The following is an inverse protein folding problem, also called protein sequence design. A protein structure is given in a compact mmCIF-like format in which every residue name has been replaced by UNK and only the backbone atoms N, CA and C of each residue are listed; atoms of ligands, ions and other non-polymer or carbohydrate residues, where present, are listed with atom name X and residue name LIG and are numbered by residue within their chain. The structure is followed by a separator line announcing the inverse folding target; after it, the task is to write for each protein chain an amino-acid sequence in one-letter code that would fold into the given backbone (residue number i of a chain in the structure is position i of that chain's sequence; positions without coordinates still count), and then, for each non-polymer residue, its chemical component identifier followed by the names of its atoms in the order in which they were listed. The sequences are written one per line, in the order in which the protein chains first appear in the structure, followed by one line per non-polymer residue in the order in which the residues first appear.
data_IF_071624219693
#
_entry.id   IF_071624219693
#
_cell.length_a   1.000
_cell.length_b   1.000
_cell.length_c   1.000
_cell.angle_alpha   90.00
_cell.angle_beta   90.00
_cell.angle_gamma   90.00
#
_symmetry.space_group_name_H-M   'P 1'
#
loop_
_entity.id
_entity.type
_entity.pdbx_description
1 polymer ?
#
# COMPACT_ATOMS: atom_id res chain seq x y z
N UNK A 1 -2.42 34.17 0.10
CA UNK A 1 -2.53 32.61 0.23
C UNK A 1 -1.68 31.72 -0.37
N UNK A 2 -1.00 30.60 0.63
CA UNK A 2 0.09 29.92 0.45
C UNK A 2 -0.45 28.47 -0.58
N UNK A 3 0.37 28.01 -1.46
CA UNK A 3 -0.24 26.64 -2.03
C UNK A 3 -0.57 25.80 -0.72
N UNK A 4 0.49 25.67 0.39
CA UNK A 4 -0.10 24.36 1.37
C UNK A 4 -1.44 25.58 1.80
N UNK A 5 -1.78 26.34 2.12
CA UNK A 5 -3.01 27.11 2.99
C UNK A 5 -4.19 26.56 1.49
N UNK A 6 -3.75 26.25 0.36
CA UNK A 6 -4.64 26.27 -0.77
C UNK A 6 -5.23 25.04 -0.74
N UNK A 7 -4.30 24.12 -0.25
CA UNK A 7 -4.46 22.19 -0.54
C UNK A 7 -5.47 22.37 0.99
N UNK A 8 -5.51 22.84 1.78
CA UNK A 8 -6.18 23.13 3.45
C UNK A 8 -8.02 23.33 2.49
N UNK A 9 -8.28 24.02 1.60
CA UNK A 9 -9.21 23.85 1.18
C UNK A 9 -10.31 22.61 1.09
N UNK A 10 -11.72 22.69 1.21
CA UNK A 10 -12.10 21.75 1.23
C UNK A 10 -12.49 21.61 -0.23
N UNK A 11 -12.29 20.21 -1.03
CA UNK A 11 -12.84 20.27 -2.48
C UNK A 11 -14.32 19.96 -2.56
N UNK A 12 -15.07 19.87 -1.32
CA UNK A 12 -15.92 19.51 -1.61
C UNK A 12 -16.98 21.04 -1.40
N UNK A 13 -16.49 21.90 -0.50
CA UNK A 13 -16.98 23.40 -0.39
C UNK A 13 -16.80 24.04 -1.85
N UNK A 14 -15.44 23.50 -2.67
CA UNK A 14 -15.31 24.39 -4.12
C UNK A 14 -16.07 23.79 -5.33
N UNK A 15 -16.37 22.44 -4.87
CA UNK A 15 -17.33 21.55 -5.80
C UNK A 15 -18.57 22.20 -5.63
N UNK A 16 -19.58 22.19 -4.61
CA UNK A 16 -20.49 23.36 -4.59
C UNK A 16 -20.85 24.54 -4.78
N UNK A 17 -19.29 25.20 -4.76
CA UNK A 17 -19.30 26.83 -5.16
C UNK A 17 -19.05 26.85 -7.06
N UNK A 18 -18.69 25.50 -7.21
CA UNK A 18 -18.53 25.19 -9.06
C UNK A 18 -19.80 24.80 -9.62
N UNK A 19 -21.13 24.14 -8.81
CA UNK A 19 -22.16 23.96 -9.14
C UNK A 19 -22.76 22.35 -9.50
N UNK A 20 -21.22 22.00 -8.71
CA UNK A 20 -21.02 20.53 -9.08
C UNK A 20 -21.16 20.00 -7.56
N UNK A 21 -22.30 19.27 -7.16
CA UNK A 21 -22.75 17.93 -6.17
C UNK A 21 -22.52 16.96 -6.02
N UNK A 22 -21.61 16.86 -5.54
CA UNK A 22 -21.55 14.98 -4.90
C UNK A 22 -22.18 14.39 -3.58
N UNK A 23 -22.78 13.47 -4.26
CA UNK A 23 -23.70 12.02 -2.95
C UNK A 23 -22.44 11.77 -1.97
N UNK A 24 -22.75 11.68 -1.15
CA UNK A 24 -22.36 10.98 0.55
C UNK A 24 -22.79 9.53 0.07
N UNK A 25 -21.35 8.68 0.12
CA UNK A 25 -21.52 7.21 -0.55
C UNK A 25 -20.87 6.29 1.01
N UNK A 26 -20.29 6.76 1.76
CA UNK A 26 -19.45 6.81 3.10
C UNK A 26 -19.38 7.43 3.98
N UNK A 27 -18.67 7.59 4.69
CA UNK A 27 -18.41 8.45 5.78
C UNK A 27 -17.45 9.61 5.51
N UNK A 28 -16.81 9.38 4.60
CA UNK A 28 -15.51 9.77 3.85
C UNK A 28 -15.42 10.18 2.12
N UNK A 29 -16.25 9.03 1.51
CA UNK A 29 -16.10 9.27 0.15
C UNK A 29 -17.59 9.87 -0.56
N UNK A 30 -17.14 10.57 -1.74
CA UNK A 30 -18.47 11.29 -1.76
C UNK A 30 -18.64 11.22 -3.56
N UNK A 31 -19.26 10.80 -4.28
CA UNK A 31 -19.25 10.31 -5.34
C UNK A 31 -20.28 11.22 -6.19
N UNK A 32 -19.70 11.43 -7.80
CA UNK A 32 -20.91 12.23 -8.66
C UNK A 32 -21.71 11.31 -9.25
N UNK A 33 -22.88 12.51 -9.36
CA UNK A 33 -24.31 11.71 -9.61
C UNK A 33 -24.59 10.86 -10.75
N UNK A 34 -23.71 11.91 -11.65
CA UNK A 34 -23.43 11.31 -13.35
C UNK A 34 -22.11 10.53 -13.46
N UNK A 35 -20.85 10.17 -12.96
CA UNK A 35 -20.08 9.59 -12.98
C UNK A 35 -19.86 8.96 -11.86
N UNK A 36 -20.44 7.77 -11.42
CA UNK A 36 -19.91 6.86 -10.41
C UNK A 36 -18.61 6.50 -10.27
N UNK A 37 -17.39 6.30 -11.70
CA UNK A 37 -15.84 6.72 -11.36
C UNK A 37 -15.09 8.11 -10.96
N UNK A 38 -16.02 9.00 -11.01
CA UNK A 38 -16.00 10.37 -10.03
C UNK A 38 -16.47 10.73 -8.67
N UNK A 39 -14.75 10.77 -7.47
CA UNK A 39 -15.39 10.38 -6.77
C UNK A 39 -14.43 11.47 -5.83
N UNK A 40 -14.77 12.16 -4.68
CA UNK A 40 -13.98 13.12 -3.86
C UNK A 40 -13.43 11.87 -2.30
N UNK A 41 -12.56 11.85 -1.80
CA UNK A 41 -12.12 11.78 -0.09
C UNK A 41 -11.78 12.50 1.09
N UNK A 42 -12.75 12.88 1.11
CA UNK A 42 -12.85 14.27 2.28
C UNK A 42 -11.39 14.15 3.64
N UNK A 43 -10.76 12.29 3.44
CA UNK A 43 -9.79 12.14 4.73
C UNK A 43 -8.86 13.09 4.31
N UNK A 44 -8.73 12.78 2.90
CA UNK A 44 -7.40 13.42 1.91
C UNK A 44 -7.23 14.39 1.86
N UNK A 45 -8.67 15.19 1.61
CA UNK A 45 -8.91 16.29 0.35
C UNK A 45 -8.34 16.05 -1.24
N UNK A 46 -8.60 15.32 -1.56
CA UNK A 46 -8.54 14.91 -2.76
C UNK A 46 -9.38 14.01 -3.35
N UNK A 47 -9.42 14.01 -4.71
CA UNK A 47 -10.20 13.33 -5.63
C UNK A 47 -9.99 12.57 -6.86
N UNK A 48 -10.29 11.18 -7.27
CA UNK A 48 -10.01 10.42 -8.34
C UNK A 48 -11.44 10.10 -9.46
N UNK A 49 -10.82 10.27 -10.69
CA UNK A 49 -11.90 9.54 -11.64
C UNK A 49 -11.74 8.46 -12.07
N UNK A 50 -11.86 7.37 -11.47
CA UNK A 50 -11.03 6.24 -12.21
C UNK A 50 -11.43 5.59 -13.55
N UNK A 51 -12.62 6.58 -14.15
CA UNK A 51 -12.26 6.06 -15.24
C UNK A 51 -11.52 6.83 -16.83
N UNK A 52 -11.18 7.87 -16.27
CA UNK A 52 -9.82 8.66 -17.15
C UNK A 52 -8.56 8.66 -16.12
N UNK A 53 -8.22 7.49 -15.23
CA UNK A 53 -7.42 7.84 -14.74
C UNK A 53 -6.78 8.93 -14.07
N UNK A 54 -7.61 9.97 -13.74
CA UNK A 54 -7.12 11.64 -13.36
C UNK A 54 -7.10 11.87 -11.67
N UNK A 55 -6.13 12.35 -10.87
CA UNK A 55 -6.38 12.34 -9.63
C UNK A 55 -5.53 13.66 -9.44
N UNK A 56 -6.00 14.28 -7.96
CA UNK A 56 -5.46 15.66 -7.63
C UNK A 56 -5.99 15.93 -6.58
N UNK A 57 -5.63 17.22 -6.12
CA UNK A 57 -5.77 17.58 -4.89
C UNK A 57 -6.76 19.14 -5.41
N UNK A 58 -7.19 19.82 -4.49
CA UNK A 58 -7.81 21.04 -4.70
C UNK A 58 -7.92 22.15 -5.99
N UNK A 59 -7.18 22.37 -6.14
CA UNK A 59 -5.67 22.86 -7.06
C UNK A 59 -6.03 22.53 -8.61
N UNK A 60 -6.03 20.72 -8.55
CA UNK A 60 -5.98 20.25 -9.64
C UNK A 60 -7.74 19.75 -10.01
N UNK A 61 -8.24 19.46 -8.97
CA UNK A 61 -9.80 19.84 -9.31
C UNK A 61 -9.94 21.32 -9.94
N UNK A 62 -10.16 22.15 -9.20
CA UNK A 62 -10.40 23.79 -9.85
C UNK A 62 -9.70 23.71 -11.43
N UNK A 63 -8.40 23.11 -11.73
CA UNK A 63 -7.90 22.93 -13.04
C UNK A 63 -8.65 22.23 -13.98
N UNK A 64 -8.97 21.00 -13.30
CA UNK A 64 -9.91 19.98 -14.07
C UNK A 64 -11.37 20.57 -14.63
N UNK A 65 -12.46 21.06 -13.92
CA UNK A 65 -13.32 21.91 -13.72
C UNK A 65 -13.56 22.86 -14.49
N UNK A 66 -12.68 23.76 -14.29
CA UNK A 66 -12.70 24.73 -15.15
C UNK A 66 -11.86 25.22 -16.49
N UNK A 67 -11.15 24.10 -16.46
CA UNK A 67 -10.27 23.98 -17.78
C UNK A 67 -9.18 25.17 -17.70
N UNK A 68 -8.31 26.01 -16.69
CA UNK A 68 -7.99 26.88 -16.33
C UNK A 68 -6.35 26.37 -16.01
N UNK A 69 -5.25 27.19 -16.12
CA UNK A 69 -3.84 27.19 -15.41
C UNK A 69 -3.95 26.98 -14.28
N UNK A 70 -2.62 26.65 -13.67
CA UNK A 70 -2.46 26.40 -12.32
C UNK A 70 -2.17 28.32 -11.38
N UNK A 71 -1.59 28.64 -12.04
CA UNK A 71 -1.80 30.23 -11.44
C UNK A 71 -3.30 30.86 -11.42
N UNK A 72 -3.99 30.86 -12.39
CA UNK A 72 -6.05 31.24 -12.52
C UNK A 72 -6.30 30.27 -11.26
N UNK A 73 -6.19 28.60 -10.91
CA UNK A 73 -6.69 28.45 -10.27
C UNK A 73 -6.29 28.77 -8.26
N UNK A 74 -5.04 28.59 -8.57
CA UNK A 74 -4.75 29.67 -7.08
C UNK A 74 -5.38 30.88 -7.05
N UNK A 75 -5.39 31.80 -8.15
CA UNK A 75 -6.11 32.90 -7.84
C UNK A 75 -7.68 32.85 -7.37
N UNK A 76 -8.37 31.94 -8.08
CA UNK A 76 -9.58 31.46 -7.65
C UNK A 76 -9.86 31.11 -6.50
N UNK A 77 -8.79 29.89 -5.72
CA UNK A 77 -9.00 29.54 -4.56
C UNK A 77 -8.98 30.74 -3.41
N UNK A 78 -8.10 31.85 -3.77
CA UNK A 78 -7.70 33.15 -2.50
C UNK A 78 -8.55 34.22 -2.52
N UNK A 79 -9.37 34.03 -2.97
CA UNK A 79 -10.43 35.50 -3.87
C UNK A 79 -11.33 35.03 -2.73
N UNK A 80 -11.64 34.14 -2.75
CA UNK A 80 -13.06 33.57 -1.90
C UNK A 80 -12.78 32.82 -0.71
N UNK A 81 -14.10 33.06 0.44
CA UNK A 81 -14.04 32.79 1.38
C UNK A 81 -14.17 30.79 1.49
N UNK A 82 -13.04 30.35 1.12
CA UNK A 82 -13.73 28.77 1.11
C UNK A 82 -13.52 28.11 2.70
N UNK A 83 -14.27 27.35 3.13
CA UNK A 83 -14.54 25.98 4.10
C UNK A 83 -12.85 25.63 4.09
N UNK A 84 -11.93 25.87 5.23
CA UNK A 84 -10.74 24.43 5.22
C UNK A 84 -11.43 23.62 5.56
N UNK A 85 -11.25 22.18 5.19
CA UNK A 85 -10.95 20.81 5.57
C UNK A 85 -10.06 21.06 6.25
N UNK A 86 -10.22 20.29 8.10
CA UNK A 86 -8.93 20.34 8.80
C UNK A 86 -8.67 18.73 8.59
N UNK A 87 -7.68 18.79 7.99
CA UNK A 87 -6.61 18.22 6.87
C UNK A 87 -6.32 16.83 8.58
N UNK A 88 -6.83 15.84 9.24
CA UNK A 88 -6.61 15.13 10.57
C UNK A 88 -5.22 14.94 9.93
N UNK A 89 -4.19 15.55 10.25
CA UNK A 89 -2.66 15.30 10.47
C UNK A 89 -3.06 13.08 11.10
N UNK A 90 -3.08 12.66 9.90
CA UNK A 90 -3.20 11.21 10.51
C UNK A 90 -2.16 10.96 11.04
N UNK A 91 -2.21 10.77 12.71
CA UNK A 91 -0.79 10.68 13.50
C UNK A 91 -0.51 9.43 13.43
N UNK A 92 0.52 8.63 12.51
CA UNK A 92 0.83 7.36 11.69
C UNK A 92 1.04 6.86 13.18
N UNK A 93 0.01 6.28 13.57
CA UNK A 93 0.17 4.98 14.43
C UNK A 93 1.10 4.29 13.98
N UNK A 94 1.97 3.97 15.18
CA UNK A 94 2.67 2.32 15.12
C UNK A 94 2.35 1.47 14.47
N UNK A 95 2.78 0.70 13.10
CA UNK A 95 2.84 -0.68 12.75
C UNK A 95 2.60 -1.29 14.25
N UNK A 96 1.10 -1.99 14.53
CA UNK A 96 1.33 -2.96 15.40
C UNK A 96 1.30 -4.64 14.60
N UNK A 97 2.43 -5.71 15.37
CA UNK A 97 2.31 -6.59 14.62
C UNK A 97 1.84 -8.03 15.20
N UNK A 98 0.39 -8.01 15.25
CA UNK A 98 -0.84 -9.05 15.90
C UNK A 98 0.05 -10.40 16.32
N UNK A 99 0.96 -11.33 15.16
CA UNK A 99 1.18 -12.48 15.19
C UNK A 99 2.57 -13.09 15.85
N UNK A 100 2.86 -12.17 16.70
CA UNK A 100 4.38 -12.11 17.14
C UNK A 100 4.13 -13.42 18.30
N UNK A 101 3.43 -13.80 18.82
CA UNK A 101 2.74 -14.82 19.85
C UNK A 101 2.16 -16.79 19.31
N UNK A 102 1.77 -16.19 18.31
CA UNK A 102 1.80 -17.68 17.14
C UNK A 102 2.08 -17.62 16.46
N UNK A 103 3.78 -17.00 16.34
CA UNK A 103 4.46 -17.20 15.21
C UNK A 103 4.83 -19.27 15.56
N UNK A 104 5.68 -19.80 14.84
CA UNK A 104 6.12 -20.60 14.56
C UNK A 104 7.53 -20.80 14.56
N UNK A 105 8.23 -20.99 15.39
CA UNK A 105 9.97 -21.10 15.26
C UNK A 105 10.42 -21.19 14.60
N UNK A 106 9.68 -22.78 14.52
CA UNK A 106 10.77 -23.99 13.14
C UNK A 106 10.48 -23.38 11.66
N UNK A 107 8.93 -22.86 11.17
CA UNK A 107 8.92 -22.56 9.72
C UNK A 107 8.92 -23.93 8.71
N UNK A 108 8.34 -24.97 9.37
CA UNK A 108 8.39 -26.20 8.53
C UNK A 108 7.75 -26.32 6.92
N UNK A 109 6.42 -25.55 7.52
CA UNK A 109 5.58 -25.62 6.69
C UNK A 109 5.54 -24.52 5.06
N UNK A 110 6.46 -23.57 6.02
CA UNK A 110 6.37 -22.48 5.31
C UNK A 110 8.11 -22.67 4.51
N UNK A 111 9.06 -23.49 4.66
CA UNK A 111 10.20 -24.07 4.36
C UNK A 111 9.61 -25.04 3.41
N UNK A 112 8.60 -26.23 3.41
CA UNK A 112 7.94 -27.45 2.21
C UNK A 112 7.54 -26.52 1.64
N UNK A 113 6.81 -24.94 1.49
CA UNK A 113 5.69 -24.52 0.98
C UNK A 113 6.89 -23.86 -0.36
N UNK A 114 7.78 -23.39 -0.38
CA UNK A 114 8.89 -22.24 -0.37
C UNK A 114 9.90 -23.07 -1.34
N UNK A 115 10.32 -24.14 -0.94
CA UNK A 115 11.37 -25.33 -1.70
C UNK A 115 10.21 -26.02 -2.89
N UNK A 116 8.98 -26.56 -1.97
CA UNK A 116 8.53 -28.16 -2.81
C UNK A 116 7.75 -27.33 -3.91
N UNK A 117 7.01 -26.26 -3.21
CA UNK A 117 5.65 -25.73 -4.62
C UNK A 117 6.20 -24.56 -5.50
N UNK A 118 7.16 -23.36 -4.80
CA UNK A 118 7.83 -22.51 -5.40
C UNK A 118 9.26 -22.60 -5.83
N UNK A 119 9.94 -23.93 -6.10
CA UNK A 119 11.15 -24.19 -6.02
C UNK A 119 12.59 -23.01 -5.66
N UNK A 120 12.10 -22.71 -4.80
CA UNK A 120 13.58 -21.66 -3.66
C UNK A 120 14.03 -22.55 -3.31
N UNK A 121 15.38 -22.25 -3.06
CA UNK A 121 16.31 -23.14 -2.38
C UNK A 121 16.22 -22.92 -0.68
N UNK A 122 16.59 -23.85 0.13
CA UNK A 122 16.93 -23.39 1.59
C UNK A 122 17.62 -22.59 1.98
N UNK A 123 18.70 -22.68 1.63
CA UNK A 123 19.50 -21.65 1.44
C UNK A 123 18.80 -20.26 1.23
N UNK A 124 18.05 -19.99 0.71
CA UNK A 124 17.45 -18.53 0.46
C UNK A 124 16.71 -18.72 1.32
N UNK A 125 15.43 -19.61 1.59
CA UNK A 125 14.60 -19.37 2.78
C UNK A 125 15.05 -18.72 4.14
N UNK A 126 16.35 -19.54 4.41
CA UNK A 126 17.08 -19.79 5.47
C UNK A 126 17.84 -18.42 5.53
N UNK A 127 18.25 -17.45 4.53
CA UNK A 127 18.98 -16.63 4.93
C UNK A 127 17.44 -15.20 5.27
N UNK A 128 16.20 -15.59 4.17
CA UNK A 128 15.37 -14.80 4.74
C UNK A 128 14.48 -14.58 5.85
N UNK A 129 14.65 -16.14 6.64
CA UNK A 129 14.60 -16.09 8.04
C UNK A 129 14.96 -15.50 8.98
N UNK A 130 16.38 -15.78 9.16
CA UNK A 130 17.62 -15.11 9.78
C UNK A 130 17.39 -13.86 10.10
N UNK A 131 17.21 -12.89 8.32
CA UNK A 131 17.29 -11.78 8.40
C UNK A 131 15.39 -11.32 9.21
N UNK A 132 14.92 -12.16 9.53
CA UNK A 132 13.41 -11.54 9.92
C UNK A 132 12.68 -11.42 8.72
N UNK A 133 12.81 -11.52 7.65
CA UNK A 133 11.63 -11.20 6.28
C UNK A 133 10.58 -12.43 6.48
N UNK A 134 10.91 -13.64 7.27
CA UNK A 134 9.91 -14.66 6.60
C UNK A 134 9.77 -14.87 8.26
N UNK A 135 8.23 -15.41 8.33
CA UNK A 135 8.05 -16.02 9.18
C UNK A 135 7.03 -17.12 8.63
N UNK A 136 6.61 -18.00 9.81
CA UNK A 136 5.67 -18.96 9.49
C UNK A 136 4.15 -18.62 10.57
N UNK A 137 3.07 -18.93 10.63
CA UNK A 137 2.37 -18.11 11.46
C UNK A 137 0.55 -18.92 11.53
N UNK A 138 -0.11 -19.26 12.52
CA UNK A 138 -1.36 -19.48 12.29
C UNK A 138 -2.15 -18.02 12.32
N UNK A 139 -2.97 -17.85 11.16
CA UNK A 139 -3.83 -16.88 10.86
C UNK A 139 -5.35 -17.91 10.76
N UNK A 140 -6.31 -16.63 12.17
CA UNK A 140 -7.63 -17.04 12.60
C UNK A 140 -8.66 -16.03 12.01
N UNK A 141 -8.80 -16.27 11.16
CA UNK A 141 -10.60 -16.07 10.75
C UNK A 141 -11.50 -16.25 11.11
N UNK A 142 -13.01 -15.61 11.05
CA UNK A 142 -14.03 -16.08 12.11
C UNK A 142 -14.54 -17.24 11.59
N UNK A 143 -14.10 -17.78 10.65
CA UNK A 143 -14.76 -19.24 9.60
C UNK A 143 -13.24 -20.52 9.93
N UNK A 144 -12.17 -20.03 9.90
CA UNK A 144 -10.88 -21.13 9.64
C UNK A 144 -9.65 -20.10 10.53
N UNK A 145 -9.12 -21.43 10.71
CA UNK A 145 -7.51 -21.20 11.16
C UNK A 145 -6.85 -21.84 9.78
N UNK A 146 -5.86 -20.92 9.69
CA UNK A 146 -4.99 -21.72 8.70
C UNK A 146 -3.45 -21.02 9.18
N UNK A 147 -2.57 -22.05 8.51
CA UNK A 147 -1.14 -21.67 8.31
C UNK A 147 -0.43 -20.53 7.41
N UNK A 148 -0.20 -19.67 7.71
CA UNK A 148 0.58 -19.02 6.67
C UNK A 148 1.66 -18.55 6.98
N UNK A 149 2.49 -18.21 5.38
CA UNK A 149 3.54 -17.39 5.61
C UNK A 149 3.69 -15.80 5.97
N UNK A 150 4.01 -15.17 7.01
CA UNK A 150 4.62 -13.78 6.91
C UNK A 150 5.49 -13.65 6.57
N UNK A 151 5.22 -12.74 5.36
CA UNK A 151 6.72 -11.91 5.14
C UNK A 151 6.71 -10.30 5.31
N UNK A 152 7.68 -9.79 5.99
CA UNK A 152 7.58 -8.49 6.66
C UNK A 152 8.75 -7.40 6.12
N UNK A 153 8.21 -6.31 6.41
CA UNK A 153 8.82 -5.28 5.67
C UNK A 153 9.16 -4.33 6.83
N UNK A 154 10.32 -3.90 7.12
CA UNK A 154 11.28 -3.15 7.98
C UNK A 154 11.28 -1.87 7.06
N UNK A 155 11.51 -0.22 8.19
CA UNK A 155 12.22 0.94 7.54
C UNK A 155 13.80 0.80 7.93
N UNK A 156 13.93 2.03 7.58
CA UNK A 156 15.54 1.90 7.35
C UNK A 156 16.49 2.13 8.62
N UNK A 157 15.56 1.86 10.10
CA UNK A 157 15.85 1.81 11.21
C UNK A 157 15.37 0.31 12.27
N UNK A 158 15.61 -0.63 11.08
CA UNK A 158 15.05 -1.68 10.94
C UNK A 158 13.48 -1.84 11.94
N UNK A 159 12.93 -1.22 12.16
CA UNK A 159 11.60 -1.30 12.79
C UNK A 159 10.49 -1.68 11.91
N UNK A 160 9.69 -2.83 12.12
CA UNK A 160 8.45 -3.22 11.70
C UNK A 160 7.81 -2.80 11.43
N UNK A 161 7.21 -2.15 9.90
CA UNK A 161 6.27 -1.02 9.19
C UNK A 161 4.79 -2.03 8.85
N UNK A 162 5.15 -3.57 8.28
CA UNK A 162 3.74 -3.90 7.92
C UNK A 162 4.52 -5.21 7.54
N UNK A 163 3.09 -6.11 7.47
CA UNK A 163 3.31 -7.90 6.60
C UNK A 163 2.46 -7.61 6.03
N UNK A 164 2.55 -8.70 5.10
CA UNK A 164 1.57 -9.72 4.31
C UNK A 164 1.70 -11.23 4.55
N UNK A 165 0.76 -11.58 4.37
CA UNK A 165 0.30 -13.04 4.50
C UNK A 165 -0.07 -13.72 3.37
N UNK A 166 0.61 -15.36 3.07
CA UNK A 166 0.69 -15.76 1.99
C UNK A 166 0.11 -17.33 2.56
N UNK A 167 -1.33 -17.62 2.30
CA UNK A 167 -1.56 -18.90 2.55
C UNK A 167 -1.13 -19.93 2.11
N UNK A 168 -0.42 -20.96 3.30
CA UNK A 168 0.11 -22.28 2.30
C UNK A 168 -0.58 -23.13 1.57
N UNK A 169 -1.69 -23.75 2.04
CA UNK A 169 -2.82 -24.74 1.14
C UNK A 169 -3.91 -24.14 0.26
N UNK A 170 -4.13 -24.91 -0.76
CA UNK A 170 -5.23 -24.48 -1.42
C UNK A 170 -6.50 -24.32 -0.83
N UNK A 171 -7.04 -23.56 -1.55
CA UNK A 171 -8.87 -23.18 -0.80
C UNK A 171 -9.54 -22.89 -1.75
N UNK A 172 -9.95 -23.51 -2.86
CA UNK A 172 -10.91 -22.98 -4.17
C UNK A 172 -11.91 -22.18 -3.94
N UNK A 173 -12.19 -21.95 -2.82
CA UNK A 173 -13.05 -21.08 -1.96
C UNK A 173 -12.64 -19.50 -2.86
N UNK A 174 -11.16 -19.11 -2.60
CA UNK A 174 -10.68 -17.85 -2.53
C UNK A 174 -10.18 -17.94 -4.30
N UNK A 175 -10.50 -16.76 -4.68
CA UNK A 175 -10.13 -15.99 -6.07
C UNK A 175 -8.99 -16.21 -6.50
N UNK A 176 -8.06 -16.44 -5.64
CA UNK A 176 -6.38 -17.30 -5.79
C UNK A 176 -6.18 -18.40 -5.66
N UNK A 177 -7.00 -18.62 -5.40
CA UNK A 177 -7.02 -20.36 -4.80
C UNK A 177 -5.84 -20.45 -3.09
N UNK A 178 -5.57 -19.44 -2.67
CA UNK A 178 -4.98 -18.74 -1.36
C UNK A 178 -5.13 -17.94 -0.66
N UNK A 179 -5.46 -17.81 0.48
CA UNK A 179 -5.04 -16.39 1.51
C UNK A 179 -4.04 -15.38 0.88
N UNK A 180 -4.20 -14.40 0.11
CA UNK A 180 -3.21 -13.23 0.30
C UNK A 180 -3.70 -11.90 0.61
N UNK A 181 -2.78 -11.09 1.91
CA UNK A 181 -3.68 -10.11 2.36
C UNK A 181 -2.44 -9.79 2.91
N UNK A 182 -2.56 -8.22 3.38
CA UNK A 182 -1.96 -7.07 4.10
C UNK A 182 -2.43 -6.97 5.38
N UNK A 183 -1.54 -7.04 6.40
CA UNK A 183 -2.11 -6.95 7.91
C UNK A 183 -2.48 -5.06 7.97
N UNK A 184 -3.89 -5.29 8.71
CA UNK A 184 -4.43 -3.35 8.79
C UNK A 184 -3.74 -2.85 9.41
N UNK A 185 -3.02 -1.76 9.16
CA UNK A 185 -2.06 -0.64 9.59
C UNK A 185 -1.09 -0.83 8.91
N UNK A 186 -0.84 -1.68 8.22
CA UNK A 186 0.66 -1.89 7.47
C UNK A 186 1.13 -0.68 7.01
N UNK A 187 2.30 0.00 6.52
CA UNK A 187 2.51 1.31 6.11
C UNK A 187 2.21 1.20 4.40
N UNK A 188 1.64 1.65 3.75
CA UNK A 188 1.69 1.23 2.18
C UNK A 188 2.69 1.93 1.42
N UNK A 189 4.13 2.42 2.21
CA UNK A 189 5.23 2.93 1.28
C UNK A 189 6.15 2.03 1.55
N UNK A 190 6.20 0.81 2.52
CA UNK A 190 7.54 0.55 3.07
C UNK A 190 7.29 -1.34 2.32
N UNK A 191 7.83 -1.34 1.12
CA UNK A 191 8.15 -2.62 0.95
C UNK A 191 8.94 -3.77 1.46
N UNK A 192 8.84 -4.87 1.29
CA UNK A 192 10.15 -5.87 1.87
C UNK A 192 11.03 -5.51 1.15
N UNK A 193 12.42 -5.21 1.31
CA UNK A 193 13.82 -4.98 0.63
C UNK A 193 14.98 -6.15 1.65
N UNK A 194 15.65 -6.51 0.29
CA UNK A 194 16.87 -7.33 0.62
C UNK A 194 18.04 -6.69 -0.22
N UNK A 195 18.89 -6.52 1.00
CA UNK A 195 20.13 -6.00 0.36
C UNK A 195 21.24 -7.21 -0.04
N UNK A 196 21.69 -6.80 -1.22
CA UNK A 196 23.38 -7.77 -1.45
C UNK A 196 24.16 -6.49 -1.69
N UNK A 197 25.59 -6.93 -1.01
CA UNK A 197 26.49 -5.92 -1.09
C UNK A 197 26.25 -4.50 -0.43
N UNK A 198 26.70 -3.46 -1.13
CA UNK A 198 26.41 -1.98 -0.54
C UNK A 198 25.28 -1.49 -2.01
N UNK A 199 23.83 -1.50 -1.78
CA UNK A 199 23.31 -1.36 -2.88
C UNK A 199 23.38 0.47 -3.55
N UNK A 200 23.92 -0.01 -5.14
CA UNK A 200 23.84 1.58 -6.11
C UNK A 200 22.87 1.43 -6.80
N UNK A 201 21.87 0.33 -6.77
CA UNK A 201 20.76 0.40 -7.82
C UNK A 201 19.49 -0.39 -6.94
N UNK A 202 18.18 -0.53 -7.37
CA UNK A 202 17.00 -1.16 -7.39
C UNK A 202 16.79 -2.11 -8.16
N UNK A 203 16.10 -3.55 -7.82
CA UNK A 203 15.18 -4.01 -8.64
C UNK A 203 13.86 -4.30 -8.19
N UNK A 204 12.99 -4.03 -8.79
CA UNK A 204 11.28 -4.35 -7.60
C UNK A 204 11.13 -5.39 -8.97
N UNK A 205 9.89 -6.00 -7.61
CA UNK A 205 8.92 -7.22 -8.05
C UNK A 205 7.90 -6.81 -7.53
N UNK A 206 6.75 -7.50 -8.24
CA UNK A 206 5.27 -7.65 -7.81
C UNK A 206 5.30 -8.14 -6.25
N UNK A 207 5.60 -9.31 -6.09
CA UNK A 207 5.70 -9.95 -4.96
C UNK A 207 7.09 -10.36 -4.21
N UNK A 208 7.03 -10.75 -2.69
CA UNK A 208 8.50 -11.44 -2.42
C UNK A 208 8.84 -12.39 -3.14
N UNK A 209 7.87 -13.45 -2.75
CA UNK A 209 8.39 -14.64 -4.32
C UNK A 209 8.73 -14.48 -4.89
N UNK A 210 8.28 -13.50 -6.00
CA UNK A 210 9.00 -13.42 -7.19
C UNK A 210 10.22 -12.79 -6.97
N UNK A 211 10.29 -11.43 -6.04
CA UNK A 211 11.42 -11.03 -5.20
C UNK A 211 12.70 -12.60 -4.94
N UNK A 212 12.28 -13.38 -4.19
CA UNK A 212 13.17 -14.46 -4.00
C UNK A 212 13.43 -15.63 -5.22
N UNK A 213 12.42 -15.78 -6.20
CA UNK A 213 12.60 -16.31 -7.23
C UNK A 213 14.09 -15.87 -8.06
N UNK A 214 13.46 -14.18 -8.35
CA UNK A 214 14.46 -13.35 -9.25
C UNK A 214 16.09 -13.68 -8.29
N UNK A 215 16.21 -13.67 -7.82
CA UNK A 215 17.50 -13.93 -6.75
C UNK A 215 17.89 -14.94 -6.87
N UNK A 216 16.95 -15.93 -6.56
CA UNK A 216 17.51 -17.41 -7.21
C UNK A 216 18.19 -17.56 -8.25
N UNK A 217 17.63 -16.89 -9.29
CA UNK A 217 18.25 -17.21 -10.85
C UNK A 217 19.25 -16.61 -10.86
N UNK A 218 19.61 -15.40 -9.87
CA UNK A 218 20.45 -14.20 -10.08
C UNK A 218 21.41 -14.32 -9.04
N UNK A 219 22.02 -14.72 -8.20
CA UNK A 219 22.42 -15.19 -7.32
C UNK A 219 23.88 -14.20 -7.56
N UNK A 220 24.46 -15.31 -8.55
CA UNK A 220 25.51 -14.73 -8.98
C UNK A 220 26.76 -13.66 -9.68
N UNK A 221 25.65 -13.30 -10.48
CA UNK A 221 25.20 -11.76 -10.87
C UNK A 221 25.30 -10.82 -9.93
N UNK A 222 24.45 -10.76 -9.52
CA UNK A 222 24.00 -9.97 -8.15
C UNK A 222 24.91 -9.30 -7.46
N UNK A 223 25.04 -8.38 -7.36
CA UNK A 223 26.10 -7.37 -6.47
C UNK A 223 25.80 -5.98 -6.30
N UNK A 224 25.51 -5.34 -5.09
CA UNK A 224 25.56 -4.10 -4.84
C UNK A 224 24.56 -3.57 -5.42
N UNK A 225 23.17 -4.05 -5.24
CA UNK A 225 21.73 -4.27 -5.29
C UNK A 225 20.81 -4.83 -4.10
N UNK A 226 19.68 -3.72 -4.00
CA UNK A 226 18.14 -3.58 -3.09
C UNK A 226 17.19 -4.06 -4.07
N UNK A 227 16.92 -5.42 -3.89
CA UNK A 227 15.81 -6.00 -4.63
C UNK A 227 14.27 -5.69 -3.47
N UNK A 228 13.46 -5.28 -4.05
CA UNK A 228 12.17 -4.75 -3.01
C UNK A 228 10.89 -5.32 -3.76
N UNK A 229 10.12 -6.09 -3.06
CA UNK A 229 9.11 -6.54 -3.11
C UNK A 229 7.75 -4.83 -2.69
N UNK A 230 6.98 -5.08 -4.41
CA UNK A 230 6.12 -4.13 -3.96
C UNK A 230 4.46 -5.22 -3.70
N UNK A 231 4.62 -6.23 -3.54
CA UNK A 231 3.11 -6.58 -3.03
C UNK A 231 1.89 -6.10 -3.10
N UNK A 232 1.95 -6.06 -4.52
CA UNK A 232 1.02 -6.23 -5.63
C UNK A 232 -0.20 -7.09 -5.68
#
# INVERSE_FOLDING_TARGET
MGIEECKQISILDVANRLGISFKQVSSSVYEHPEHDSFRIFSTTNTFKWFSRDIQGDVIDFVRLVKGISFKEALAFLSEEPFQKEAIQEKRERPFYYPLKRVEDSNCSLTRYYLTECRGISEEIIQKMIQQGLIAQASWKTNETVEPVNVFKSFDHRHKLQAASLQGIYKNHSLPRERLKTILKGSHGHVGISFDIGKPNRLVFCESFIDLMSYYELHQQSLTNVRLVSMEG
#
